data_IF_229530466859
#
_entry.id   IF_229530466859
#
_cell.length_a   1.000
_cell.length_b   1.000
_cell.length_c   1.000
_cell.angle_alpha   90.00
_cell.angle_beta   90.00
_cell.angle_gamma   90.00
#
_symmetry.space_group_name_H-M   'P 1'
#
loop_
_entity.id
_entity.type
_entity.pdbx_description
1 polymer ?
#
# COMPACT_ATOMS: atom_id res chain seq x y z
N UNK A 1 0.05 3.93 6.06
CA UNK A 1 0.88 5.45 5.82
C UNK A 1 2.14 4.94 5.38
N UNK A 2 2.73 5.73 4.59
CA UNK A 2 4.34 5.62 4.15
C UNK A 2 5.41 4.94 5.16
N UNK A 3 6.25 3.98 5.26
CA UNK A 3 7.33 4.04 5.77
C UNK A 3 8.84 4.29 5.15
N UNK A 4 9.06 5.35 5.52
CA UNK A 4 10.12 5.84 5.16
C UNK A 4 11.69 4.80 5.36
N UNK A 5 11.86 3.85 6.44
CA UNK A 5 13.17 3.22 6.25
C UNK A 5 13.40 1.97 5.38
N UNK A 6 11.95 1.52 5.74
CA UNK A 6 11.82 0.57 5.24
C UNK A 6 10.94 0.25 3.99
N UNK A 7 10.73 1.57 3.46
CA UNK A 7 9.97 1.65 2.29
C UNK A 7 8.53 1.13 1.37
N UNK A 8 8.30 0.82 3.01
CA UNK A 8 6.75 -0.10 2.76
C UNK A 8 5.10 0.90 2.79
N UNK A 9 4.43 0.42 2.50
CA UNK A 9 3.24 1.04 2.87
C UNK A 9 2.75 0.29 4.58
N UNK A 10 2.40 0.40 5.24
CA UNK A 10 2.11 0.19 6.99
C UNK A 10 0.48 0.56 6.91
N UNK A 11 -0.48 -0.20 7.50
CA UNK A 11 -1.67 -0.05 7.47
C UNK A 11 -1.68 0.17 9.24
N UNK A 12 -2.04 1.24 9.52
CA UNK A 12 -2.28 2.01 10.61
C UNK A 12 -3.09 1.05 11.53
N UNK A 13 -4.07 -0.06 11.21
CA UNK A 13 -5.01 -0.24 11.71
C UNK A 13 -4.78 -1.61 12.50
N UNK A 14 -3.74 -2.75 11.72
CA UNK A 14 -3.50 -3.82 12.21
C UNK A 14 -2.59 -4.00 11.34
N UNK A 15 -1.54 -3.54 10.93
CA UNK A 15 -0.25 -3.50 10.76
C UNK A 15 0.14 -4.67 9.20
N UNK A 16 -0.60 -4.73 7.84
CA UNK A 16 -0.69 -5.27 6.46
C UNK A 16 0.43 -4.22 6.48
N UNK A 17 1.57 -4.96 5.58
CA UNK A 17 2.72 -4.34 4.52
C UNK A 17 2.83 -4.60 3.42
N UNK A 18 2.90 -3.38 2.90
CA UNK A 18 2.84 -3.92 1.40
C UNK A 18 3.85 -2.90 0.48
N UNK A 19 4.55 -3.59 -0.28
CA UNK A 19 5.87 -2.98 -0.98
C UNK A 19 5.07 -1.77 -2.00
N UNK A 20 6.52 -1.35 -2.65
CA UNK A 20 6.00 -0.04 -3.26
C UNK A 20 5.06 0.06 -4.85
N UNK A 21 4.69 -1.18 -5.24
CA UNK A 21 4.24 -1.49 -6.25
C UNK A 21 2.36 -2.01 -5.76
N UNK A 22 2.21 -2.08 -3.91
CA UNK A 22 1.26 -2.43 -3.36
C UNK A 22 1.13 -3.65 -3.04
N UNK A 23 1.96 -4.64 -3.03
CA UNK A 23 1.80 -5.88 -3.35
C UNK A 23 2.17 -6.36 -1.72
N UNK A 24 1.02 -7.37 -1.24
CA UNK A 24 1.71 -7.87 -0.02
C UNK A 24 2.63 -8.79 0.07
N UNK A 25 3.27 -7.97 1.48
CA UNK A 25 4.24 -8.53 2.56
C UNK A 25 4.09 -8.96 3.45
N UNK A 26 3.22 -8.27 4.35
CA UNK A 26 2.74 -9.11 5.41
C UNK A 26 1.43 -8.82 5.62
N UNK A 27 0.81 -10.04 6.12
CA UNK A 27 -0.53 -10.57 6.77
C UNK A 27 -1.32 -9.02 7.71
N UNK A 28 -2.57 -8.77 7.88
CA UNK A 28 -3.50 -9.85 7.85
C UNK A 28 -4.20 -9.74 6.50
N UNK A 29 -3.42 -8.35 5.52
CA UNK A 29 -4.52 -8.30 4.33
C UNK A 29 -4.09 -9.23 3.05
N UNK A 30 -4.63 -10.62 2.67
CA UNK A 30 -5.06 -10.98 1.48
C UNK A 30 -5.26 -10.86 0.24
N UNK A 31 -4.47 -9.60 -0.13
CA UNK A 31 -4.82 -8.81 -0.92
C UNK A 31 -4.00 -8.33 -1.93
N UNK A 32 -3.45 -7.44 -3.10
CA UNK A 32 -2.32 -6.64 -3.33
C UNK A 32 -3.65 -5.37 -3.03
N UNK A 33 -2.86 -3.89 -3.07
CA UNK A 33 -4.19 -2.67 -3.25
C UNK A 33 -4.09 -2.63 -4.40
N UNK A 34 -5.41 -2.41 -4.58
CA UNK A 34 -5.74 -1.59 -6.26
C UNK A 34 -5.47 -0.57 -6.56
N UNK A 35 -4.73 -0.41 -7.98
CA UNK A 35 -3.75 0.05 -8.80
C UNK A 35 -5.04 1.28 -9.18
N UNK A 36 -5.19 2.81 -9.04
CA UNK A 36 -6.30 3.82 -9.68
C UNK A 36 -5.35 4.28 -11.00
N UNK A 37 -5.85 3.92 -11.97
CA UNK A 37 -5.26 4.89 -13.41
C UNK A 37 -5.52 6.53 -12.77
N UNK A 38 -4.63 7.08 -12.54
CA UNK A 38 -4.72 8.40 -12.98
C UNK A 38 -5.07 9.10 -13.57
N UNK A 39 -5.95 9.55 -13.74
CA UNK A 39 -6.47 10.46 -15.17
C UNK A 39 -6.21 11.90 -14.63
N UNK A 40 -6.03 12.81 -15.75
CA UNK A 40 -4.88 13.86 -15.35
C UNK A 40 -6.42 14.71 -15.26
N UNK A 41 -7.52 14.50 -14.57
CA UNK A 41 -9.01 15.23 -14.54
C UNK A 41 -8.39 16.29 -13.52
N UNK A 42 -7.78 15.82 -12.64
CA UNK A 42 -7.37 16.78 -11.25
C UNK A 42 -8.66 16.99 -10.48
N UNK A 43 -10.02 16.04 -10.39
CA UNK A 43 -10.60 16.07 -9.37
C UNK A 43 -10.55 15.21 -8.02
#
# INVERSE_FOLDING_TARGET
GWNQAEKTWDCPCHGARYDINGDVLTGPARRSLEKIELDDTGK
#
